data_IF_767876590925
#
_entry.id   IF_767876590925
#
_cell.length_a   1.000
_cell.length_b   1.000
_cell.length_c   1.000
_cell.angle_alpha   90.00
_cell.angle_beta   90.00
_cell.angle_gamma   90.00
#
_symmetry.space_group_name_H-M   'P 1'
#
loop_
_entity.id
_entity.type
_entity.pdbx_description
1 polymer ?
#
# COMPACT_ATOMS: atom_id res chain seq x y z
N UNK A 1 7.19 1.19 27.59
CA UNK A 1 7.28 0.54 26.12
C UNK A 1 6.08 0.41 25.66
N UNK A 2 6.41 1.57 24.73
CA UNK A 2 5.03 1.89 23.43
C UNK A 2 4.81 0.83 23.16
N UNK A 3 3.44 -0.01 22.73
CA UNK A 3 3.05 -0.64 21.89
C UNK A 3 2.90 0.08 20.48
N UNK A 4 4.04 0.34 19.75
CA UNK A 4 4.21 0.76 18.65
C UNK A 4 3.30 -0.40 17.46
N UNK A 5 1.50 -0.25 18.10
CA UNK A 5 0.52 -0.52 17.19
C UNK A 5 1.14 -0.10 15.58
N UNK A 6 1.51 -0.37 14.96
CA UNK A 6 1.92 -0.23 13.39
C UNK A 6 0.76 0.38 12.89
N UNK A 7 1.06 1.20 12.62
CA UNK A 7 -0.74 1.93 12.04
C UNK A 7 -0.95 1.33 10.78
N UNK A 8 -0.38 -0.04 10.38
CA UNK A 8 -0.29 -0.37 8.91
C UNK A 8 -0.45 -1.87 9.53
N UNK A 9 -0.84 -2.46 8.25
CA UNK A 9 -1.15 -3.98 8.26
C UNK A 9 -0.36 -4.45 7.12
N UNK A 10 -0.06 -5.68 7.38
CA UNK A 10 0.45 -6.58 5.62
C UNK A 10 -0.84 -6.42 4.64
N UNK A 11 -1.98 -6.25 5.04
CA UNK A 11 -2.98 -6.11 3.75
C UNK A 11 -3.11 -4.89 3.22
N UNK A 12 -2.15 -3.63 3.93
CA UNK A 12 -2.37 -2.55 3.31
C UNK A 12 -1.40 -2.57 2.24
N UNK A 13 -1.88 -1.37 1.38
CA UNK A 13 -1.31 -1.24 -0.24
C UNK A 13 -0.07 0.03 0.22
N UNK A 14 1.08 -0.53 -0.75
CA UNK A 14 2.26 0.26 -0.70
C UNK A 14 1.80 0.63 -2.21
N UNK A 15 1.75 1.88 -2.78
CA UNK A 15 1.95 2.34 -3.45
C UNK A 15 3.09 3.69 -4.37
N UNK A 16 3.43 3.26 -5.40
CA UNK A 16 4.68 4.41 -5.62
C UNK A 16 4.17 5.42 -6.75
N UNK A 17 4.98 6.35 -6.65
CA UNK A 17 4.51 7.80 -7.83
C UNK A 17 4.58 7.06 -9.19
N UNK A 18 5.19 5.90 -9.61
CA UNK A 18 5.13 5.28 -10.86
C UNK A 18 4.43 4.77 -11.37
N UNK A 19 2.76 4.72 -10.13
CA UNK A 19 1.50 4.21 -10.15
C UNK A 19 1.50 2.68 -10.00
N UNK A 20 2.82 2.17 -9.91
CA UNK A 20 2.77 0.53 -9.40
C UNK A 20 2.51 0.46 -8.04
N UNK A 21 2.12 -0.34 -7.54
CA UNK A 21 1.49 -1.00 -6.47
C UNK A 21 1.59 -2.27 -5.71
N UNK A 22 1.37 -2.74 -4.42
CA UNK A 22 2.15 -3.87 -3.93
C UNK A 22 1.46 -3.87 -2.45
N UNK A 23 0.41 -4.90 -1.85
CA UNK A 23 0.67 -5.75 -0.70
C UNK A 23 2.17 -5.01 0.19
N UNK A 24 1.69 -4.42 1.11
CA UNK A 24 2.72 -3.98 2.32
C UNK A 24 3.74 -5.20 2.92
N UNK A 25 2.95 -6.72 3.12
CA UNK A 25 3.72 -7.95 3.39
C UNK A 25 4.39 -8.20 2.14
N UNK A 26 4.33 -7.92 1.53
CA UNK A 26 5.13 -8.28 -0.09
C UNK A 26 6.23 -7.43 -0.38
N UNK A 27 5.87 -6.04 0.59
CA UNK A 27 7.21 -5.29 0.90
C UNK A 27 7.86 -5.51 1.70
N UNK A 28 7.63 -5.57 3.07
CA UNK A 28 7.90 -6.04 4.01
C UNK A 28 9.04 -7.33 3.96
N UNK A 29 8.58 -8.46 3.39
CA UNK A 29 8.93 -9.42 2.88
C UNK A 29 10.04 -9.39 2.10
N UNK A 30 10.52 -8.03 1.92
CA UNK A 30 11.55 -7.68 0.54
C UNK A 30 11.31 -8.12 -1.17
N UNK A 31 10.18 -8.47 -1.23
CA UNK A 31 10.05 -8.50 -2.71
C UNK A 31 10.18 -7.59 -3.53
N UNK A 32 10.54 -6.22 -2.80
CA UNK A 32 10.78 -4.96 -3.35
C UNK A 32 11.53 -4.03 -2.86
N UNK A 33 12.86 -5.05 -2.46
CA UNK A 33 14.29 -4.17 -1.92
C UNK A 33 15.07 -3.63 -2.87
N UNK A 34 14.37 -3.55 -4.30
CA UNK A 34 14.74 -3.11 -5.42
C UNK A 34 14.09 -1.96 -6.30
N UNK A 35 12.99 -1.55 -5.34
CA UNK A 35 12.30 -0.38 -5.68
C UNK A 35 12.64 0.66 -4.36
N UNK A 36 12.28 1.74 -4.63
CA UNK A 36 12.34 3.06 -3.73
C UNK A 36 11.61 3.01 -2.76
N UNK A 37 12.08 3.01 -0.92
CA UNK A 37 11.11 3.15 -0.07
C UNK A 37 10.30 4.16 0.00
N UNK A 38 10.22 5.22 -1.34
CA UNK A 38 9.23 6.46 -1.42
C UNK A 38 7.66 5.50 -2.01
N UNK A 39 7.40 4.69 -1.42
CA UNK A 39 5.84 4.51 -1.51
C UNK A 39 4.85 5.68 -0.40
N UNK A 40 3.54 5.60 -0.50
CA UNK A 40 2.95 5.78 0.03
C UNK A 40 1.65 4.40 0.52
N UNK A 41 1.70 4.21 1.84
CA UNK A 41 1.21 3.14 2.55
C UNK A 41 -0.78 3.67 2.82
N UNK A 42 -1.58 2.98 1.59
CA UNK A 42 -2.96 3.39 1.71
C UNK A 42 -3.82 1.93 2.21
N UNK A 43 -4.30 2.64 3.04
CA UNK A 43 -5.39 1.07 3.98
C UNK A 43 -6.56 0.25 2.53
N UNK A 44 -6.59 -0.46 2.32
CA UNK A 44 -7.54 -1.53 1.40
C UNK A 44 -8.57 -0.73 1.68
N UNK A 45 -9.09 -0.14 2.96
CA UNK A 45 -10.59 0.34 3.29
C UNK A 45 -10.75 1.62 2.60
N UNK A 46 -9.17 2.24 2.39
CA UNK A 46 -9.26 3.64 1.74
C UNK A 46 -9.93 3.82 0.21
N UNK A 47 -11.25 3.69 0.30
CA UNK A 47 -11.69 3.53 -1.72
C UNK A 47 -11.49 5.06 -1.96
N UNK A 48 -11.56 6.01 -1.36
CA UNK A 48 -11.42 7.32 -2.25
C UNK A 48 -10.18 7.73 -2.37
N UNK A 49 -8.70 7.18 -2.15
CA UNK A 49 -7.47 6.98 -1.94
C UNK A 49 -7.17 5.86 -3.26
N UNK A 50 -7.84 4.74 -3.31
CA UNK A 50 -7.57 3.74 -4.12
C UNK A 50 -8.01 4.51 -5.59
N UNK A 51 -9.75 4.94 -5.81
CA UNK A 51 -9.65 5.83 -6.36
C UNK A 51 -8.74 7.12 -7.18
N UNK A 52 -8.03 7.86 -6.25
CA UNK A 52 -7.46 8.19 -6.66
C UNK A 52 -6.03 8.28 -7.56
N UNK A 53 -6.22 7.17 -7.13
CA UNK A 53 -4.70 6.54 -7.33
C UNK A 53 -4.69 5.59 -8.61
N UNK A 54 -6.12 5.38 -8.84
CA UNK A 54 -6.18 4.72 -10.36
C UNK A 54 -6.51 3.02 -9.96
N UNK A 55 -6.21 2.80 -8.58
CA UNK A 55 -6.10 1.03 -8.21
C UNK A 55 -8.00 0.76 -7.72
N UNK A 56 -8.64 1.90 -8.17
CA UNK A 56 -10.21 1.54 -8.01
C UNK A 56 -10.53 -0.03 -8.97
N UNK A 57 -10.27 0.24 -9.98
CA UNK A 57 -10.49 -0.70 -11.05
C UNK A 57 -9.66 -2.76 -10.92
N UNK A 58 -8.81 -2.25 -10.02
CA UNK A 58 -8.08 -3.21 -9.31
C UNK A 58 -8.50 -4.07 -8.68
N UNK A 59 -9.15 -3.11 -7.53
CA UNK A 59 -9.78 -3.51 -6.14
C UNK A 59 -11.07 -3.27 -6.19
N UNK A 60 -11.80 -3.22 -7.68
CA UNK A 60 -12.84 -4.18 -7.98
C UNK A 60 -14.08 -2.85 -7.55
N UNK A 61 -13.47 -2.08 -6.90
CA UNK A 61 -14.29 -0.35 -6.56
C UNK A 61 -15.36 0.31 -7.73
N UNK A 62 -16.07 0.32 -7.76
CA UNK A 62 -17.20 1.13 -8.43
C UNK A 62 -17.18 2.38 -8.93
#
# INVERSE_FOLDING_TARGET
MTKTQRPYTEHDIAVWPDGGWAELGEVWDGHYHWKSDDYEIVREDDFDRLKALGLAENFGIP
#
